data_IF_655436117979
#
_entry.id   IF_655436117979
#
_cell.length_a   1.000
_cell.length_b   1.000
_cell.length_c   1.000
_cell.angle_alpha   90.00
_cell.angle_beta   90.00
_cell.angle_gamma   90.00
#
_symmetry.space_group_name_H-M   'P 1'
#
loop_
_entity.id
_entity.type
_entity.pdbx_description
1 polymer ?
#
# COMPACT_ATOMS: atom_id res chain seq x y z
N UNK A 1 -9.87 5.86 -9.87
CA UNK A 1 -8.72 4.59 -9.66
C UNK A 1 -7.12 5.60 -9.67
N UNK A 2 -6.72 5.89 -8.94
CA UNK A 2 -4.84 6.17 -9.07
C UNK A 2 -4.23 4.69 -8.34
N UNK A 3 -3.26 5.04 -9.73
CA UNK A 3 -2.12 3.81 -9.61
C UNK A 3 -1.04 3.96 -8.87
N UNK A 4 -0.67 4.06 -7.69
CA UNK A 4 0.94 4.44 -7.17
C UNK A 4 1.73 3.49 -7.24
N UNK A 5 2.97 3.98 -7.77
CA UNK A 5 3.85 2.76 -8.06
C UNK A 5 4.32 1.99 -6.95
N UNK A 6 4.22 0.80 -6.72
CA UNK A 6 4.27 -0.29 -5.56
C UNK A 6 5.81 0.19 -4.95
N UNK A 7 6.82 0.99 -5.49
CA UNK A 7 8.19 1.19 -4.36
C UNK A 7 7.96 2.69 -4.08
N UNK A 8 7.00 3.27 -4.05
CA UNK A 8 6.78 4.49 -3.80
C UNK A 8 5.84 4.57 -2.26
N UNK A 9 5.24 3.44 -2.28
CA UNK A 9 4.44 2.84 -0.96
C UNK A 9 4.96 2.29 0.09
N UNK A 10 5.00 3.18 1.27
CA UNK A 10 5.01 2.47 2.50
C UNK A 10 4.25 2.10 3.25
N UNK A 11 4.09 0.65 4.29
CA UNK A 11 2.72 0.42 5.27
C UNK A 11 3.31 0.31 6.60
N UNK A 12 2.69 1.19 7.29
CA UNK A 12 2.95 1.13 8.89
C UNK A 12 2.24 0.70 9.50
N UNK A 13 2.11 0.29 10.87
CA UNK A 13 1.22 -0.41 11.85
C UNK A 13 0.18 0.73 12.29
N UNK A 14 0.90 2.05 12.21
CA UNK A 14 0.31 3.28 13.41
C UNK A 14 0.46 3.99 12.05
N UNK A 15 -0.06 5.35 12.73
CA UNK A 15 0.05 6.78 11.70
C UNK A 15 1.36 6.82 11.77
N UNK A 16 2.49 7.28 10.08
CA UNK A 16 3.86 7.48 10.47
C UNK A 16 3.48 8.99 10.80
N UNK A 17 4.28 9.54 12.25
CA UNK A 17 4.68 10.64 12.05
C UNK A 17 5.63 11.48 11.51
N UNK A 18 5.67 12.42 10.50
CA UNK A 18 6.52 13.32 9.70
C UNK A 18 6.25 13.95 8.30
N UNK A 19 6.76 13.92 7.64
CA UNK A 19 6.33 15.08 6.07
C UNK A 19 5.94 14.32 5.63
N UNK A 20 5.47 13.07 5.51
CA UNK A 20 4.56 12.42 4.46
C UNK A 20 3.15 13.13 4.55
N UNK A 21 2.89 13.66 3.19
CA UNK A 21 1.70 14.50 3.07
C UNK A 21 0.54 13.58 2.75
N UNK A 22 0.43 12.60 2.08
CA UNK A 22 -0.46 11.70 1.89
C UNK A 22 0.05 10.04 2.43
N UNK A 23 -0.89 10.62 3.82
CA UNK A 23 -1.52 9.55 4.75
C UNK A 23 -2.65 8.93 4.87
N UNK A 24 -3.17 8.03 4.51
CA UNK A 24 -4.21 7.23 5.07
C UNK A 24 -4.11 5.68 5.76
N UNK A 25 -5.78 5.72 6.21
CA UNK A 25 -5.48 4.13 6.10
C UNK A 25 -6.57 3.44 5.18
N UNK A 26 -6.31 2.09 5.17
CA UNK A 26 -6.64 1.58 4.34
C UNK A 26 -6.53 -0.24 5.24
N UNK A 27 -7.24 -1.34 4.61
CA UNK A 27 -7.50 -2.79 4.96
C UNK A 27 -6.77 -3.76 3.86
N UNK A 28 -5.84 -4.72 3.85
CA UNK A 28 -5.30 -5.48 3.46
C UNK A 28 -6.42 -6.15 2.72
N UNK A 29 -6.67 -6.18 1.40
CA UNK A 29 -7.54 -7.39 0.75
C UNK A 29 -7.03 -8.28 0.54
N UNK A 30 -6.20 -8.32 -0.02
CA UNK A 30 -5.28 -9.71 -0.23
C UNK A 30 -3.87 -9.23 -0.45
N UNK A 31 -3.36 -10.47 0.00
CA UNK A 31 -1.54 -10.51 -0.61
C UNK A 31 -1.57 -11.50 -1.08
N UNK A 32 -0.35 -11.42 -2.41
CA UNK A 32 -0.31 -12.23 -3.68
C UNK A 32 1.82 -12.82 -3.76
N UNK A 33 1.94 -13.46 -3.07
CA UNK A 33 3.41 -14.08 -2.94
C UNK A 33 3.75 -13.69 -4.47
N UNK A 34 5.08 -13.13 -4.60
CA UNK A 34 6.08 -13.30 -5.78
C UNK A 34 6.89 -14.07 -5.69
N UNK A 35 8.07 -14.32 -6.67
CA UNK A 35 9.40 -14.52 -6.16
C UNK A 35 10.39 -14.46 -4.68
N UNK A 36 10.29 -13.00 -5.10
CA UNK A 36 11.42 -12.08 -3.94
C UNK A 36 10.77 -11.41 -3.24
N UNK A 37 9.22 -11.31 -3.50
CA UNK A 37 8.01 -9.95 -3.15
C UNK A 37 7.12 -10.58 -3.12
N UNK A 38 6.12 -9.62 -1.98
CA UNK A 38 4.32 -10.14 -1.82
C UNK A 38 4.10 -8.09 -2.22
N UNK A 39 3.13 -9.02 -3.11
CA UNK A 39 2.27 -7.67 -3.41
C UNK A 39 0.99 -7.86 -2.57
N UNK A 40 0.70 -6.10 -1.99
CA UNK A 40 -0.69 -6.22 -1.11
C UNK A 40 -1.22 -5.48 -1.88
N UNK A 41 -2.99 -6.04 -1.91
CA UNK A 41 -3.83 -5.15 -2.09
C UNK A 41 -4.20 -4.30 -0.89
N UNK A 42 -4.60 -3.13 -1.12
CA UNK A 42 -5.01 -2.22 0.32
C UNK A 42 -6.59 -1.75 -0.64
N UNK A 43 -7.33 -1.78 0.39
CA UNK A 43 -9.22 -1.04 0.58
C UNK A 43 -8.32 0.21 1.15
N UNK A 44 -8.43 1.49 0.61
CA UNK A 44 -8.24 2.52 1.26
C UNK A 44 -8.61 3.46 0.15
N UNK A 45 -8.94 4.98 0.59
CA UNK A 45 -9.17 6.13 -0.36
C UNK A 45 -8.00 6.71 -0.29
N UNK A 46 -7.31 7.10 -1.44
CA UNK A 46 -7.54 5.80 -2.56
C UNK A 46 -6.85 4.47 -2.25
N UNK A 47 -7.53 3.36 -3.25
CA UNK A 47 -7.18 2.04 -3.02
C UNK A 47 -5.67 2.14 -3.52
N UNK A 48 -5.01 0.97 -3.12
CA UNK A 48 -3.32 1.06 -3.74
C UNK A 48 -2.80 -0.38 -3.94
N UNK A 49 -1.81 -0.07 -4.36
CA UNK A 49 -0.76 -1.74 -4.44
C UNK A 49 0.20 -1.20 -3.83
N UNK A 50 0.74 -2.00 -2.99
CA UNK A 50 2.17 -2.19 -2.20
C UNK A 50 2.93 -3.52 -2.61
N UNK A 51 3.81 -3.24 -2.84
CA UNK A 51 5.19 -4.63 -2.84
C UNK A 51 6.41 -4.14 -1.86
N UNK A 52 5.88 -5.44 -0.92
CA UNK A 52 7.13 -5.48 -0.08
C UNK A 52 7.96 -7.06 -0.32
N UNK A 53 8.92 -6.94 1.13
CA UNK A 53 9.65 -8.03 0.93
C UNK A 53 9.31 -8.91 2.18
N UNK A 54 9.41 -10.04 2.01
CA UNK A 54 8.70 -11.41 3.01
C UNK A 54 8.78 -11.10 4.69
N UNK A 55 9.65 -10.92 4.49
CA UNK A 55 10.41 -9.83 6.11
C UNK A 55 9.66 -9.00 6.43
N UNK A 56 9.19 -7.80 5.38
CA UNK A 56 8.19 -6.85 5.89
C UNK A 56 7.28 -7.25 6.21
N UNK A 57 7.01 -7.66 5.61
CA UNK A 57 5.03 -8.66 6.21
C UNK A 57 4.77 -9.31 7.45
N UNK A 58 6.00 -10.14 7.52
CA UNK A 58 6.34 -10.65 8.72
C UNK A 58 5.97 -9.60 9.92
N UNK A 59 7.26 -8.89 9.58
CA UNK A 59 7.48 -7.95 10.95
C UNK A 59 6.20 -6.73 11.32
N UNK A 60 5.80 -6.55 9.84
CA UNK A 60 4.04 -5.70 10.13
C UNK A 60 3.55 -6.49 10.74
N UNK A 61 3.12 -8.05 10.62
CA UNK A 61 2.20 -8.90 10.78
C UNK A 61 1.43 -8.82 9.77
N UNK A 62 1.27 -8.70 9.02
CA UNK A 62 0.26 -7.96 7.64
C UNK A 62 -0.67 -9.59 7.41
N UNK A 63 -2.11 -9.61 7.07
CA UNK A 63 -2.45 -10.30 6.72
C UNK A 63 -3.55 -9.80 6.17
N UNK A 64 -4.75 -10.27 5.27
CA UNK A 64 -5.76 -9.62 4.74
C UNK A 64 -6.66 -9.92 6.33
N UNK A 65 -7.70 -8.59 6.25
CA UNK A 65 -8.28 -8.17 6.89
C UNK A 65 -7.83 -6.95 7.72
N UNK A 66 -6.76 -6.93 8.04
CA UNK A 66 -5.94 -5.90 8.75
C UNK A 66 -5.57 -4.84 8.79
N UNK A 67 -5.94 -3.63 9.45
CA UNK A 67 -5.66 -2.19 9.35
C UNK A 67 -4.45 -1.68 8.87
N UNK A 68 -4.10 -1.17 8.10
CA UNK A 68 -2.80 -0.53 7.59
C UNK A 68 -3.08 0.98 7.30
N UNK A 69 -1.82 1.22 7.66
CA UNK A 69 -1.72 3.17 7.76
C UNK A 69 -0.37 3.47 6.33
N UNK A 70 -1.02 3.46 5.13
CA UNK A 70 -0.14 3.91 3.83
C UNK A 70 0.00 5.08 4.38
N UNK A 71 1.26 5.22 3.36
CA UNK A 71 2.39 6.54 2.92
C UNK A 71 2.55 6.66 1.66
N UNK A 72 2.69 7.15 1.07
CA UNK A 72 3.39 7.79 -0.45
C UNK A 72 3.91 8.87 -0.26
N UNK A 73 5.24 8.97 -0.89
CA UNK A 73 5.87 9.95 -1.24
C UNK A 73 5.46 10.51 -2.63
N UNK A 74 5.05 11.74 -2.01
CA UNK A 74 4.79 12.95 -2.89
C UNK A 74 4.96 13.20 -4.30
N UNK A 75 6.26 12.54 -4.98
CA UNK A 75 6.14 12.71 -6.59
C UNK A 75 6.04 11.85 -7.29
N UNK A 76 5.34 10.91 -6.62
CA UNK A 76 4.96 9.37 -7.62
C UNK A 76 3.67 8.80 -7.84
N UNK A 77 2.14 10.28 -7.18
CA UNK A 77 1.23 9.67 -7.59
C UNK A 77 1.02 9.90 -8.88
N UNK A 78 0.94 8.88 -10.03
CA UNK A 78 0.08 8.75 -11.31
C UNK A 78 -0.98 8.17 -11.46
N UNK A 79 -2.27 9.30 -11.32
CA UNK A 79 -3.83 9.10 -11.51
C UNK A 79 -4.00 8.02 -12.95
N UNK A 80 -4.79 7.14 -13.11
CA UNK A 80 -5.38 6.25 -14.20
C UNK A 80 -6.15 6.46 -13.93
N UNK A 81 -6.99 6.70 -14.63
CA UNK A 81 -8.50 6.64 -14.57
C UNK A 81 -8.68 5.57 -15.73
N UNK A 82 -9.08 4.36 -15.67
CA UNK A 82 -9.83 2.85 -16.14
C UNK A 82 -10.76 3.17 -16.46
N UNK A 83 -11.12 4.00 -17.85
CA UNK A 83 -12.79 3.52 -18.10
C UNK A 83 -13.36 2.74 -18.21
N UNK A 84 -14.54 2.28 -17.26
CA UNK A 84 -14.91 1.12 -17.40
C UNK A 84 -15.45 0.50 -19.11
N UNK A 85 -15.24 -0.52 -19.80
CA UNK A 85 -16.02 -1.15 -20.50
C UNK A 85 -16.74 -2.26 -20.01
#
# INVERSE_FOLDING_TARGET
>A
MAVIRPESVTLHRHQPEGSARNVWQGTVRSLQPMHDRVRVVIDGRPPVIATVTPSALAELRLLPGASVWVSVKAVEIRGYVRASH
#
